data_IF_842001428444
#
_entry.id   IF_842001428444
#
_cell.length_a   1.000
_cell.length_b   1.000
_cell.length_c   1.000
_cell.angle_alpha   90.00
_cell.angle_beta   90.00
_cell.angle_gamma   90.00
#
_symmetry.space_group_name_H-M   'P 1'
#
loop_
_entity.id
_entity.type
_entity.pdbx_description
1 polymer ?
#
# COMPACT_ATOMS: atom_id res chain seq x y z
N UNK A 1 -60.70 25.60 -35.74
CA UNK A 1 -61.61 26.85 -36.56
C UNK A 1 -61.01 28.25 -36.39
N UNK A 2 -61.46 28.36 -38.11
CA UNK A 2 -61.06 30.19 -37.59
C UNK A 2 -61.74 30.85 -37.22
N UNK A 3 -61.87 31.96 -37.03
CA UNK A 3 -60.58 33.33 -37.28
C UNK A 3 -61.15 34.72 -36.69
N UNK A 4 -59.98 35.16 -36.49
CA UNK A 4 -60.29 36.50 -36.19
C UNK A 4 -60.99 37.86 -36.51
N UNK A 5 -61.28 39.09 -35.85
CA UNK A 5 -61.72 40.09 -36.30
C UNK A 5 -61.11 41.09 -35.38
N UNK A 6 -60.39 42.38 -35.57
CA UNK A 6 -60.93 43.78 -36.39
C UNK A 6 -59.70 44.75 -36.61
N UNK A 7 -59.79 45.03 -38.28
CA UNK A 7 -58.65 45.86 -38.50
C UNK A 7 -59.98 47.30 -37.68
N UNK A 8 -59.78 48.78 -38.29
CA UNK A 8 -58.46 49.46 -39.17
C UNK A 8 -57.81 50.81 -38.87
N UNK A 9 -57.06 51.86 -39.47
CA UNK A 9 -57.33 52.57 -40.03
C UNK A 9 -56.15 54.03 -39.37
N UNK A 10 -55.83 54.78 -40.39
CA UNK A 10 -55.69 55.64 -41.60
C UNK A 10 -55.22 56.24 -41.85
N UNK A 11 -54.79 57.13 -43.76
CA UNK A 11 -54.33 58.28 -44.11
C UNK A 11 -53.01 57.86 -44.69
N UNK A 12 -52.23 57.56 -45.92
CA UNK A 12 -51.51 57.88 -46.84
C UNK A 12 -51.56 59.20 -47.39
N UNK A 13 -50.40 59.58 -47.22
CA UNK A 13 -49.84 60.15 -48.84
C UNK A 13 -48.38 60.70 -49.39
N UNK A 14 -48.45 59.94 -50.39
CA UNK A 14 -48.48 60.44 -51.75
C UNK A 14 -47.09 60.72 -51.61
N UNK A 15 -46.07 61.26 -52.83
CA UNK A 15 -46.09 60.52 -54.06
C UNK A 15 -44.66 61.24 -55.08
N UNK A 16 -44.19 60.28 -56.10
CA UNK A 16 -43.19 60.77 -57.13
C UNK A 16 -42.19 60.90 -56.86
N UNK A 17 -40.83 60.47 -57.02
CA UNK A 17 -40.09 60.28 -58.82
C UNK A 17 -39.84 60.99 -59.26
N UNK A 18 -38.62 61.28 -59.35
CA UNK A 18 -37.82 60.69 -60.81
C UNK A 18 -36.16 60.97 -60.52
N UNK A 19 -36.14 59.72 -61.46
CA UNK A 19 -34.66 59.21 -61.98
C UNK A 19 -33.26 60.07 -62.54
N UNK A 20 -31.95 59.64 -62.01
CA UNK A 20 -31.18 59.81 -63.82
C UNK A 20 -29.67 59.58 -62.90
N UNK A 21 -29.31 58.60 -63.76
CA UNK A 21 -27.79 57.85 -63.93
C UNK A 21 -26.51 58.51 -63.77
N UNK A 22 -25.65 57.67 -63.26
CA UNK A 22 -24.01 58.08 -63.32
C UNK A 22 -23.02 57.32 -62.39
N UNK A 23 -22.20 56.33 -63.18
CA UNK A 23 -21.67 55.27 -63.08
C UNK A 23 -19.93 55.79 -62.70
N UNK A 24 -18.99 55.26 -61.44
CA UNK A 24 -17.75 54.98 -61.79
C UNK A 24 -17.17 55.77 -60.74
N UNK A 25 -16.57 55.08 -59.32
CA UNK A 25 -14.89 54.62 -59.11
C UNK A 25 -14.56 55.87 -57.92
N UNK A 26 -14.08 55.00 -56.82
CA UNK A 26 -13.06 55.27 -55.96
C UNK A 26 -12.84 56.27 -54.78
N UNK A 27 -12.45 55.23 -53.76
CA UNK A 27 -11.62 55.73 -52.30
C UNK A 27 -12.33 56.48 -51.32
N UNK A 28 -12.84 56.16 -49.95
CA UNK A 28 -12.62 57.04 -49.29
C UNK A 28 -13.23 56.44 -47.99
N UNK A 29 -11.80 55.43 -47.28
CA UNK A 29 -11.81 55.06 -45.84
C UNK A 29 -12.91 55.68 -45.09
N UNK A 30 -13.89 54.45 -44.07
CA UNK A 30 -13.98 54.87 -42.87
C UNK A 30 -15.24 54.37 -42.41
N UNK A 31 -15.91 53.56 -41.41
CA UNK A 31 -17.14 53.98 -41.13
C UNK A 31 -17.52 52.17 -40.85
N UNK A 32 -17.15 51.05 -40.83
CA UNK A 32 -17.75 49.99 -39.96
C UNK A 32 -17.27 49.03 -39.20
N UNK A 33 -16.13 49.67 -38.04
CA UNK A 33 -15.63 49.14 -37.43
C UNK A 33 -16.55 48.83 -35.68
N UNK A 34 -17.83 48.91 -35.75
CA UNK A 34 -18.58 48.95 -34.34
C UNK A 34 -20.02 47.95 -34.72
N UNK A 35 -19.96 47.37 -35.52
CA UNK A 35 -20.94 45.92 -35.27
C UNK A 35 -20.40 44.63 -35.48
N UNK A 36 -18.99 44.34 -35.46
CA UNK A 36 -18.05 42.73 -34.94
C UNK A 36 -17.93 43.04 -33.89
N UNK A 37 -17.56 43.82 -33.02
CA UNK A 37 -17.09 43.58 -31.63
C UNK A 37 -18.03 43.36 -30.57
N UNK A 38 -19.37 43.57 -30.54
CA UNK A 38 -20.19 43.01 -29.79
C UNK A 38 -20.65 41.63 -29.35
N UNK A 39 -20.09 40.93 -30.76
CA UNK A 39 -20.02 39.23 -30.25
C UNK A 39 -18.79 38.66 -30.07
N UNK A 40 -17.44 39.49 -30.17
CA UNK A 40 -16.50 38.94 -29.19
C UNK A 40 -16.27 38.75 -27.65
N UNK A 41 -17.50 39.41 -26.92
CA UNK A 41 -17.37 39.62 -25.26
C UNK A 41 -18.54 38.57 -24.85
N UNK A 42 -19.02 37.35 -25.50
CA UNK A 42 -19.89 36.19 -24.98
C UNK A 42 -18.94 34.77 -25.09
N UNK A 43 -19.11 34.16 -24.20
CA UNK A 43 -18.64 33.01 -24.30
C UNK A 43 -17.15 32.59 -24.34
N UNK A 44 -16.25 33.57 -23.21
CA UNK A 44 -14.79 32.70 -22.70
C UNK A 44 -15.64 31.64 -21.75
N UNK A 45 -15.57 30.86 -21.83
CA UNK A 45 -16.24 29.51 -21.16
C UNK A 45 -15.13 29.34 -19.42
N UNK A 46 -15.79 29.87 -18.50
CA UNK A 46 -15.01 30.10 -17.33
C UNK A 46 -14.19 28.94 -17.58
N UNK A 47 -12.97 28.54 -17.55
CA UNK A 47 -11.53 27.72 -17.42
C UNK A 47 -11.84 26.83 -16.23
N UNK A 48 -12.39 26.11 -16.21
CA UNK A 48 -12.64 24.93 -14.84
C UNK A 48 -11.93 25.26 -14.37
N UNK A 49 -12.27 26.01 -13.26
CA UNK A 49 -11.71 26.09 -12.14
C UNK A 49 -11.14 24.68 -11.48
N UNK A 50 -9.98 24.66 -11.44
CA UNK A 50 -9.29 23.45 -11.41
C UNK A 50 -9.48 23.42 -9.68
N UNK A 51 -10.43 22.35 -9.67
CA UNK A 51 -10.37 22.09 -8.01
C UNK A 51 -9.08 22.16 -7.45
N UNK A 52 -9.20 22.95 -6.21
CA UNK A 52 -7.99 22.87 -5.17
C UNK A 52 -7.03 21.74 -5.02
N UNK A 53 -6.13 21.50 -5.44
CA UNK A 53 -5.61 20.39 -5.08
C UNK A 53 -4.83 20.11 -3.64
N UNK A 54 -5.17 19.09 -3.40
CA UNK A 54 -4.68 19.10 -1.64
C UNK A 54 -2.87 19.50 -1.38
N UNK A 55 -3.11 20.14 -0.87
CA UNK A 55 -1.41 20.90 -0.55
C UNK A 55 -0.81 19.64 -0.17
N UNK A 56 0.80 19.84 -0.09
CA UNK A 56 1.73 19.56 0.76
C UNK A 56 1.66 19.36 1.63
N UNK A 57 1.32 20.42 2.51
CA UNK A 57 0.98 20.42 3.94
C UNK A 57 0.08 19.98 4.46
N UNK A 58 -1.34 19.91 4.05
CA UNK A 58 -2.61 19.07 4.30
C UNK A 58 -2.18 17.99 4.10
N UNK A 59 -1.57 17.27 3.37
CA UNK A 59 -0.77 15.76 3.18
C UNK A 59 0.15 15.31 4.93
N UNK A 60 1.01 16.21 4.73
CA UNK A 60 1.62 15.86 6.15
C UNK A 60 0.99 15.88 6.65
N UNK A 61 0.52 16.84 7.86
CA UNK A 61 -0.58 17.51 8.64
C UNK A 61 -1.85 16.10 8.77
N UNK A 62 -2.00 15.09 7.24
CA UNK A 62 -3.20 14.19 7.90
C UNK A 62 -2.22 13.19 8.14
N UNK A 63 -1.17 12.90 7.23
CA UNK A 63 -0.07 11.57 7.60
C UNK A 63 0.20 11.86 9.08
N UNK A 64 0.71 13.09 9.63
CA UNK A 64 0.53 13.11 10.95
C UNK A 64 -0.73 12.74 12.19
N UNK A 65 -1.69 12.87 11.92
CA UNK A 65 -2.64 12.78 12.34
C UNK A 65 -3.24 11.16 12.38
N UNK A 66 -2.57 10.18 11.19
CA UNK A 66 -2.87 8.73 11.25
C UNK A 66 -2.25 8.26 11.77
N UNK A 67 -0.49 9.03 11.88
CA UNK A 67 0.16 8.17 12.62
C UNK A 67 0.16 8.22 14.12
N UNK A 68 -0.39 9.14 14.25
CA UNK A 68 -0.86 9.44 16.14
C UNK A 68 -1.70 8.57 16.69
N UNK A 69 -2.77 8.41 15.16
CA UNK A 69 -3.89 7.28 16.19
C UNK A 69 -3.60 6.19 16.03
N UNK A 70 -2.91 6.11 15.19
CA UNK A 70 -2.15 4.23 15.25
C UNK A 70 -1.08 3.57 15.96
N UNK A 71 -0.05 4.65 16.31
CA UNK A 71 0.31 5.23 17.55
C UNK A 71 -0.12 4.72 19.08
N UNK A 72 -0.98 5.76 19.18
CA UNK A 72 -2.22 5.40 20.39
C UNK A 72 -2.62 4.11 20.29
N UNK A 73 -3.04 3.45 19.08
CA UNK A 73 -3.86 1.96 19.19
C UNK A 73 -2.73 0.86 19.58
N UNK A 74 -1.54 1.64 18.96
CA UNK A 74 -0.49 0.25 19.04
C UNK A 74 0.22 0.15 20.75
N UNK A 75 0.35 1.35 20.94
CA UNK A 75 1.01 1.49 22.42
C UNK A 75 -0.38 0.88 23.59
N UNK A 76 -1.50 1.22 23.16
CA UNK A 76 -2.99 0.82 23.91
C UNK A 76 -2.80 -1.03 23.40
N UNK A 77 -2.89 -1.56 22.86
CA UNK A 77 -2.42 -3.39 22.63
C UNK A 77 -1.35 -3.65 22.94
N UNK A 78 -0.52 -2.85 23.10
CA UNK A 78 0.64 -3.48 23.51
C UNK A 78 1.75 -3.62 25.54
N UNK A 79 0.32 -2.88 26.15
CA UNK A 79 0.78 -1.98 26.98
C UNK A 79 1.33 -2.57 28.04
N UNK A 80 0.35 -4.06 27.96
CA UNK A 80 0.83 -5.26 28.66
C UNK A 80 2.21 -5.98 28.62
N UNK A 81 2.96 -5.73 27.69
CA UNK A 81 3.86 -6.16 26.83
C UNK A 81 3.93 -7.98 26.36
N UNK A 82 2.93 -8.11 25.99
CA UNK A 82 2.49 -9.52 25.44
C UNK A 82 1.90 -9.49 24.22
N UNK A 83 2.61 -8.27 23.34
CA UNK A 83 2.09 -7.79 22.06
C UNK A 83 3.21 -7.12 21.37
N UNK A 84 3.73 -7.15 20.60
CA UNK A 84 5.20 -6.13 19.65
C UNK A 84 3.96 -6.13 18.62
N UNK A 85 4.15 -4.73 17.68
CA UNK A 85 3.79 -4.59 16.55
C UNK A 85 4.86 -3.60 16.19
N UNK A 86 4.94 -3.93 14.59
CA UNK A 86 5.71 -3.01 13.99
C UNK A 86 4.77 -3.12 12.08
N UNK A 87 4.73 -1.89 11.87
CA UNK A 87 4.27 -1.19 11.27
C UNK A 87 4.54 -0.42 9.65
N UNK A 88 4.71 -0.48 9.10
CA UNK A 88 5.11 -0.05 8.20
C UNK A 88 4.59 0.27 6.50
N UNK A 89 3.92 1.44 6.35
CA UNK A 89 3.26 1.48 4.96
C UNK A 89 4.51 1.68 3.54
N UNK A 90 4.00 0.64 2.34
CA UNK A 90 4.52 0.44 1.17
C UNK A 90 4.03 1.43 0.22
N UNK A 91 4.59 2.17 -0.75
CA UNK A 91 4.35 3.10 -1.65
C UNK A 91 3.67 2.25 -2.75
N UNK A 92 2.10 2.89 -3.41
CA UNK A 92 1.04 2.39 -4.18
C UNK A 92 1.72 1.05 -5.12
N UNK A 93 1.45 -0.09 -5.44
CA UNK A 93 2.18 -0.80 -6.40
C UNK A 93 1.96 -0.05 -7.67
N UNK A 94 3.51 -0.25 -8.65
CA UNK A 94 3.49 0.82 -9.93
C UNK A 94 1.86 0.33 -10.84
N UNK A 95 1.71 0.75 -11.41
CA UNK A 95 0.52 0.82 -12.47
C UNK A 95 -1.12 0.63 -11.85
N UNK A 96 -1.11 0.42 -10.62
CA UNK A 96 -2.49 0.34 -9.83
C UNK A 96 -3.46 1.62 -10.08
N UNK A 97 -4.68 1.18 -9.26
CA UNK A 97 -5.44 2.84 -9.29
C UNK A 97 -4.82 3.46 -8.21
N UNK A 98 -4.33 2.92 -7.07
CA UNK A 98 -3.87 4.03 -5.94
C UNK A 98 -2.59 4.81 -6.72
N UNK A 99 -1.61 3.90 -7.38
CA UNK A 99 -0.51 4.82 -8.39
C UNK A 99 -0.64 5.96 -9.13
N UNK A 100 -2.39 5.88 -9.85
CA UNK A 100 -2.49 6.81 -10.80
C UNK A 100 -2.62 8.25 -10.25
N UNK A 101 -2.92 8.42 -8.90
CA UNK A 101 -3.26 9.67 -8.11
C UNK A 101 -1.71 10.46 -7.32
N UNK A 102 -1.32 11.42 -7.90
CA UNK A 102 0.07 11.86 -7.30
C UNK A 102 -0.27 12.49 -5.61
N UNK A 103 -1.37 12.73 -5.13
CA UNK A 103 -1.80 12.73 -3.93
C UNK A 103 -1.45 11.25 -3.14
N UNK A 104 -2.37 10.36 -3.56
CA UNK A 104 -1.99 8.92 -2.94
C UNK A 104 -0.99 8.69 -2.76
N UNK A 105 -0.03 8.74 -4.27
CA UNK A 105 1.48 8.36 -3.92
C UNK A 105 2.28 9.18 -3.34
N UNK A 106 1.86 10.68 -2.63
CA UNK A 106 3.20 11.06 -1.67
C UNK A 106 2.18 10.59 -0.40
N UNK A 107 0.72 10.45 0.01
CA UNK A 107 1.08 10.41 0.90
C UNK A 107 0.90 9.04 1.42
N UNK A 108 0.98 7.92 0.71
CA UNK A 108 1.69 6.55 1.15
C UNK A 108 2.72 6.25 0.63
N UNK A 109 3.46 7.65 0.49
CA UNK A 109 4.98 7.44 0.40
C UNK A 109 5.83 6.87 1.53
N UNK A 110 6.55 5.42 1.04
CA UNK A 110 6.57 4.31 2.29
C UNK A 110 7.75 4.45 3.42
N UNK A 111 7.28 4.35 4.66
CA UNK A 111 7.62 4.84 5.74
C UNK A 111 7.03 5.87 6.74
N UNK A 112 6.27 6.93 5.73
CA UNK A 112 5.70 8.40 6.46
C UNK A 112 4.96 8.14 7.33
N UNK A 113 4.06 6.55 7.38
CA UNK A 113 3.29 6.41 8.32
C UNK A 113 3.81 5.16 9.30
N UNK A 114 4.70 5.10 9.40
CA UNK A 114 5.50 4.10 10.27
C UNK A 114 5.36 3.86 11.65
N UNK A 115 4.86 3.03 11.99
CA UNK A 115 4.39 2.74 13.84
C UNK A 115 5.00 1.62 14.60
N UNK A 116 5.77 2.21 15.08
CA UNK A 116 6.48 0.53 16.08
C UNK A 116 6.25 0.76 17.89
N UNK A 117 5.59 -0.19 18.19
CA UNK A 117 4.77 -0.51 19.77
C UNK A 117 5.63 -1.79 20.22
N UNK A 118 6.66 -1.55 21.05
CA UNK A 118 7.04 -2.80 21.71
C UNK A 118 8.48 -3.82 20.70
N UNK A 119 8.36 -2.71 19.63
CA UNK A 119 8.57 -3.62 18.78
C UNK A 119 9.85 -4.15 18.33
N UNK A 120 10.77 -3.28 19.33
CA UNK A 120 12.11 -3.78 19.55
C UNK A 120 12.83 -4.90 20.86
N UNK A 121 11.84 -5.20 21.97
CA UNK A 121 11.84 -6.68 22.70
C UNK A 121 12.08 -7.89 21.79
N UNK A 122 13.07 -8.58 22.43
CA UNK A 122 13.21 -9.63 21.55
C UNK A 122 12.25 -11.02 22.11
N UNK A 123 11.56 -11.54 21.05
CA UNK A 123 10.55 -12.49 21.97
C UNK A 123 10.82 -13.53 20.86
N UNK A 124 10.08 -14.97 21.24
CA UNK A 124 9.92 -15.77 20.71
C UNK A 124 9.48 -16.36 19.22
N UNK A 125 10.87 -15.97 18.30
CA UNK A 125 9.84 -16.44 17.28
C UNK A 125 9.07 -16.97 16.43
N UNK A 126 9.05 -18.42 16.92
CA UNK A 126 8.67 -19.65 16.41
C UNK A 126 8.89 -19.46 14.89
N UNK A 127 8.02 -20.48 14.19
CA UNK A 127 8.32 -20.42 13.08
C UNK A 127 8.56 -19.06 11.53
N UNK A 128 8.27 -17.77 12.38
CA UNK A 128 8.56 -16.70 11.65
C UNK A 128 9.97 -15.83 11.22
N UNK A 129 10.54 -17.39 11.98
CA UNK A 129 12.73 -17.08 11.77
C UNK A 129 12.52 -17.84 10.68
N UNK A 130 11.74 -18.46 9.80
CA UNK A 130 11.83 -18.94 8.81
C UNK A 130 11.71 -17.84 7.76
N UNK A 131 11.59 -16.50 7.30
CA UNK A 131 11.66 -15.33 7.00
C UNK A 131 13.52 -15.46 6.72
N UNK A 132 14.30 -15.04 7.86
CA UNK A 132 15.50 -15.65 7.86
C UNK A 132 16.23 -16.39 7.64
N UNK A 133 15.65 -17.51 7.44
CA UNK A 133 15.92 -18.97 6.73
C UNK A 133 16.19 -18.46 5.33
N UNK A 134 14.76 -18.10 4.76
CA UNK A 134 14.20 -17.81 3.46
C UNK A 134 15.72 -16.95 2.59
N UNK A 135 15.85 -15.84 2.92
CA UNK A 135 16.92 -14.64 3.16
C UNK A 135 18.31 -15.66 2.64
N UNK A 136 18.41 -16.64 3.69
CA UNK A 136 19.91 -17.60 3.86
C UNK A 136 20.11 -18.19 2.79
N UNK A 137 18.57 -19.02 2.50
CA UNK A 137 18.98 -20.26 2.02
C UNK A 137 18.87 -19.32 -0.01
N UNK A 138 18.44 -18.26 -0.41
CA UNK A 138 18.60 -17.62 -1.50
C UNK A 138 19.93 -16.89 -1.53
N UNK A 139 20.42 -16.43 -0.25
CA UNK A 139 22.17 -16.17 -0.31
C UNK A 139 22.86 -17.61 -0.77
N UNK A 140 22.45 -18.41 -0.09
CA UNK A 140 23.76 -19.38 -0.70
C UNK A 140 23.13 -20.32 -2.03
N UNK A 141 22.23 -20.23 -2.05
CA UNK A 141 22.07 -20.32 -3.56
C UNK A 141 22.55 -19.30 -4.82
N UNK A 142 22.35 -18.09 -4.71
CA UNK A 142 23.20 -17.42 -5.76
C UNK A 142 24.87 -17.51 -5.55
N UNK A 143 25.44 -18.03 -4.05
CA UNK A 143 27.04 -18.31 -4.05
C UNK A 143 26.97 -19.26 -4.97
N UNK A 144 26.33 -20.33 -5.09
CA UNK A 144 26.15 -21.57 -5.89
C UNK A 144 26.09 -22.81 -4.65
N UNK A 145 25.88 -22.33 -3.63
CA UNK A 145 26.37 -23.16 -2.28
C UNK A 145 25.01 -24.28 -2.02
N UNK A 146 24.32 -23.71 -2.71
CA UNK A 146 22.59 -24.21 -2.08
C UNK A 146 22.14 -24.43 -3.54
N UNK A 147 22.70 -25.29 -4.61
CA UNK A 147 21.11 -25.18 -6.25
C UNK A 147 19.97 -26.08 -5.96
N UNK A 148 19.01 -25.26 -6.98
CA UNK A 148 17.63 -25.67 -6.85
C UNK A 148 17.61 -27.14 -7.42
N UNK A 149 18.26 -28.38 -6.84
CA UNK A 149 17.65 -29.21 -7.35
C UNK A 149 16.32 -29.64 -6.50
N UNK A 150 15.27 -30.46 -7.33
CA UNK A 150 13.59 -31.03 -6.58
C UNK A 150 13.93 -31.05 -5.21
N UNK A 151 14.27 -31.59 -4.50
CA UNK A 151 14.79 -32.17 -3.02
C UNK A 151 14.88 -30.22 -2.61
N UNK A 152 15.74 -29.44 -2.70
CA UNK A 152 15.97 -28.11 -2.20
C UNK A 152 14.92 -27.19 -2.65
N UNK A 153 14.19 -27.46 -3.57
CA UNK A 153 12.52 -27.16 -3.78
C UNK A 153 11.96 -27.51 -2.92
N UNK A 154 11.51 -28.63 -3.24
CA UNK A 154 10.17 -29.24 -2.07
C UNK A 154 10.33 -28.69 -0.52
N UNK A 155 12.18 -28.88 -0.19
CA UNK A 155 12.18 -28.71 1.38
C UNK A 155 12.01 -27.02 1.46
N UNK A 156 12.12 -26.00 0.86
CA UNK A 156 11.69 -24.26 0.56
C UNK A 156 10.24 -24.37 0.69
N UNK A 157 9.54 -24.97 -0.06
CA UNK A 157 8.49 -24.67 -0.61
C UNK A 157 7.76 -25.37 0.59
N UNK A 158 7.79 -26.81 1.46
CA UNK A 158 7.06 -26.79 2.75
C UNK A 158 8.06 -26.17 3.76
N UNK A 159 8.60 -25.70 3.78
CA UNK A 159 9.14 -24.57 4.74
C UNK A 159 8.28 -23.46 5.01
N UNK A 160 8.22 -22.68 3.50
CA UNK A 160 7.40 -21.76 3.60
C UNK A 160 5.71 -21.85 3.75
N UNK A 161 5.20 -22.61 2.83
CA UNK A 161 3.94 -23.13 2.87
C UNK A 161 3.43 -23.92 4.14
N UNK A 162 4.03 -24.63 4.59
CA UNK A 162 3.26 -26.01 5.49
C UNK A 162 4.12 -25.10 6.78
N UNK A 163 5.00 -24.82 6.85
CA UNK A 163 5.90 -24.73 7.63
C UNK A 163 6.60 -25.68 8.57
N UNK A 164 6.84 -26.83 7.91
CA UNK A 164 7.86 -27.62 8.20
C UNK A 164 9.25 -26.79 8.62
N UNK A 165 9.90 -27.96 9.78
CA UNK A 165 11.08 -27.32 10.44
C UNK A 165 12.10 -28.05 9.69
N UNK A 166 12.03 -29.59 9.29
CA UNK A 166 12.86 -30.52 8.25
C UNK A 166 14.59 -29.79 7.70
N UNK A 167 13.78 -29.06 6.74
CA UNK A 167 15.03 -28.20 5.90
C UNK A 167 15.75 -27.06 6.54
N UNK A 168 14.97 -26.32 7.03
CA UNK A 168 15.64 -25.06 7.83
C UNK A 168 16.23 -25.58 9.08
N UNK A 169 15.93 -26.32 10.04
CA UNK A 169 16.99 -27.34 10.84
C UNK A 169 18.16 -27.58 10.48
N UNK A 170 17.99 -28.71 9.06
CA UNK A 170 18.67 -29.08 8.79
C UNK A 170 19.94 -28.32 7.97
N UNK A 171 19.54 -27.11 7.96
CA UNK A 171 20.38 -26.30 7.03
C UNK A 171 21.34 -25.60 8.13
N UNK A 172 20.43 -25.27 8.85
CA UNK A 172 21.42 -24.37 10.55
C UNK A 172 22.26 -25.81 10.90
N UNK A 173 21.94 -27.12 11.37
CA UNK A 173 22.81 -27.96 11.63
C UNK A 173 24.07 -27.94 10.93
N UNK A 174 24.02 -28.07 9.25
CA UNK A 174 24.77 -27.73 8.31
C UNK A 174 26.18 -26.90 8.51
N UNK A 175 25.09 -25.83 8.55
CA UNK A 175 25.83 -24.41 8.47
C UNK A 175 26.66 -23.84 9.83
N UNK A 176 25.77 -24.36 11.03
CA UNK A 176 26.22 -23.87 12.56
C UNK A 176 25.83 -22.47 12.51
N UNK A 177 25.01 -22.20 13.78
CA UNK A 177 24.29 -21.31 14.53
C UNK A 177 25.14 -19.70 14.49
N UNK A 178 26.31 -19.77 14.43
CA UNK A 178 26.90 -18.76 14.45
C UNK A 178 27.34 -18.24 12.73
N UNK A 179 27.31 -18.84 11.67
CA UNK A 179 27.02 -18.36 10.31
C UNK A 179 26.51 -17.84 10.08
N UNK A 180 24.78 -18.45 10.06
CA UNK A 180 23.31 -17.63 10.35
C UNK A 180 23.65 -16.44 10.65
N UNK A 181 23.85 -16.51 11.78
CA UNK A 181 22.95 -15.54 12.83
C UNK A 181 24.06 -14.18 12.32
N UNK A 182 25.78 -14.59 12.27
CA UNK A 182 26.26 -13.80 11.51
C UNK A 182 26.17 -12.84 10.32
N UNK A 183 24.98 -14.14 8.71
CA UNK A 183 24.54 -13.34 8.19
C UNK A 183 23.23 -12.49 8.22
N UNK A 184 22.82 -12.96 9.34
CA UNK A 184 21.52 -12.19 9.68
C UNK A 184 21.82 -10.96 10.49
N UNK A 185 23.22 -10.52 11.00
CA UNK A 185 23.62 -9.59 11.29
C UNK A 185 24.16 -8.50 10.36
N UNK A 186 24.73 -9.39 9.12
CA UNK A 186 25.20 -8.33 8.20
C UNK A 186 24.00 -8.00 7.52
N UNK A 187 22.75 -8.03 7.20
CA UNK A 187 21.68 -7.41 7.07
C UNK A 187 21.29 -6.44 7.55
N UNK A 188 21.59 -5.84 9.11
CA UNK A 188 21.04 -5.51 10.50
C UNK A 188 19.70 -5.46 10.64
N UNK A 189 20.02 -6.69 10.59
CA UNK A 189 18.28 -7.57 11.24
C UNK A 189 19.18 -7.94 12.76
N UNK A 190 18.17 -8.21 13.78
CA UNK A 190 18.27 -8.85 14.96
C UNK A 190 19.14 -10.01 14.73
N UNK A 191 20.12 -10.21 15.46
CA UNK A 191 21.43 -11.01 15.75
C UNK A 191 21.91 -11.13 17.55
N UNK A 192 21.78 -12.14 17.95
CA UNK A 192 21.45 -13.66 17.34
C UNK A 192 19.99 -14.31 17.35
N UNK A 193 20.12 -14.95 16.22
CA UNK A 193 18.35 -15.09 16.25
C UNK A 193 18.32 -16.48 17.04
N UNK A 194 19.29 -17.46 16.67
CA UNK A 194 19.60 -18.78 16.99
C UNK A 194 20.84 -18.87 18.16
N UNK A 195 20.63 -20.09 19.26
CA UNK A 195 21.32 -19.78 20.46
C UNK A 195 21.02 -21.53 20.75
N UNK A 196 21.82 -21.87 21.47
CA UNK A 196 21.99 -23.21 21.63
C UNK A 196 21.06 -22.99 22.69
N UNK A 197 20.14 -24.34 22.55
CA UNK A 197 19.50 -24.90 23.82
C UNK A 197 18.15 -24.05 24.35
N UNK A 198 18.28 -22.74 23.08
CA UNK A 198 17.14 -21.84 23.70
C UNK A 198 16.41 -21.51 22.13
N UNK A 199 14.66 -21.50 22.18
CA UNK A 199 14.17 -21.16 21.33
C UNK A 199 14.85 -19.89 20.80
N UNK A 200 14.49 -19.82 18.98
CA UNK A 200 14.73 -18.45 18.06
C UNK A 200 14.50 -17.73 18.45
N UNK A 201 15.04 -16.38 18.67
CA UNK A 201 14.37 -15.21 19.07
C UNK A 201 14.42 -13.92 18.11
N UNK A 202 13.43 -13.50 18.09
CA UNK A 202 13.52 -12.10 17.08
C UNK A 202 12.72 -10.45 17.50
N UNK A 203 12.94 -9.39 16.69
CA UNK A 203 11.84 -8.47 17.42
C UNK A 203 10.73 -8.50 16.17
N UNK A 204 9.94 -7.71 16.42
CA UNK A 204 9.14 -7.39 15.60
C UNK A 204 9.18 -6.54 14.36
N UNK A 205 10.34 -5.63 14.64
CA UNK A 205 10.89 -4.68 13.78
C UNK A 205 11.74 -5.09 13.23
N UNK A 206 12.80 -6.61 13.74
CA UNK A 206 13.35 -7.17 12.59
C UNK A 206 12.84 -8.05 11.09
N UNK A 207 11.60 -8.59 11.53
CA UNK A 207 11.10 -9.30 10.68
C UNK A 207 10.40 -8.31 9.96
N UNK A 208 9.92 -6.90 9.84
CA UNK A 208 9.64 -5.88 9.48
C UNK A 208 10.52 -5.52 8.43
N UNK A 209 12.05 -5.39 9.06
CA UNK A 209 13.13 -5.03 7.88
C UNK A 209 13.14 -6.21 6.75
N UNK A 210 13.45 -7.43 6.91
CA UNK A 210 13.04 -8.28 6.31
C UNK A 210 12.59 -8.26 5.07
N UNK A 211 11.10 -8.26 5.62
CA UNK A 211 10.03 -7.51 4.65
C UNK A 211 10.09 -6.52 3.80
N UNK A 212 10.83 -5.18 4.65
CA UNK A 212 11.25 -4.49 3.42
C UNK A 212 12.04 -4.70 2.95
N UNK A 213 13.57 -4.94 2.95
CA UNK A 213 14.37 -6.05 1.67
C UNK A 213 13.67 -6.70 1.20
N UNK A 214 12.35 -7.57 1.23
CA UNK A 214 12.05 -8.51 0.40
C UNK A 214 10.95 -7.52 -0.66
N UNK A 215 10.06 -6.57 0.20
CA UNK A 215 9.54 -5.72 -0.82
C UNK A 215 10.11 -4.42 -1.90
N UNK A 216 10.85 -4.27 -1.17
CA UNK A 216 11.95 -3.41 -1.81
C UNK A 216 13.01 -3.87 -2.89
N UNK A 217 13.11 -5.20 -2.88
CA UNK A 217 14.07 -6.00 -3.65
C UNK A 217 15.63 -5.43 -3.70
N UNK A 218 15.78 -5.31 -2.16
CA UNK A 218 17.01 -5.02 -1.51
C UNK A 218 17.97 -6.30 -1.59
N UNK A 219 19.11 -6.96 -1.42
CA UNK A 219 19.62 -7.78 -0.88
C UNK A 219 19.11 -8.52 0.97
N UNK A 220 19.20 -9.61 0.46
CA UNK A 220 19.58 -11.01 -0.31
C UNK A 220 18.04 -11.07 -1.38
N UNK A 221 17.22 -10.54 -1.39
CA UNK A 221 16.35 -10.68 -2.07
C UNK A 221 15.87 -9.77 -3.98
N UNK A 222 17.25 -9.65 -4.07
CA UNK A 222 17.25 -8.72 -5.62
C UNK A 222 16.69 -9.41 -6.58
N UNK A 223 17.35 -10.98 -6.54
CA UNK A 223 16.96 -11.43 -7.44
C UNK A 223 15.47 -11.80 -8.29
N UNK A 224 15.04 -11.41 -9.42
CA UNK A 224 13.46 -11.24 -9.30
C UNK A 224 13.24 -12.57 -9.34
N UNK A 225 13.60 -14.19 -9.82
CA UNK A 225 12.29 -14.93 -10.02
C UNK A 225 12.55 -15.24 -8.92
N UNK A 226 13.60 -15.22 -7.70
CA UNK A 226 13.49 -15.98 -6.38
C UNK A 226 12.64 -15.40 -5.60
N UNK A 227 12.74 -14.03 -5.65
CA UNK A 227 11.45 -12.76 -4.42
C UNK A 227 10.62 -13.48 -5.39
N UNK A 228 9.85 -13.30 -6.36
CA UNK A 228 8.96 -13.82 -6.85
C UNK A 228 8.23 -15.13 -6.51
N UNK A 229 8.83 -16.11 -6.09
CA UNK A 229 8.95 -17.48 -6.07
C UNK A 229 8.16 -17.41 -4.42
N UNK A 230 9.84 -17.13 -3.99
CA UNK A 230 9.25 -16.82 -2.55
C UNK A 230 7.93 -15.91 -2.14
N UNK A 231 7.47 -14.95 -2.95
CA UNK A 231 6.35 -13.91 -2.42
C UNK A 231 4.96 -14.92 -2.73
N UNK A 232 5.53 -15.66 -3.27
CA UNK A 232 3.90 -16.50 -4.16
C UNK A 232 3.69 -17.78 -3.51
N UNK A 233 4.71 -18.14 -2.48
CA UNK A 233 4.67 -19.26 -1.39
C UNK A 233 4.14 -18.72 -0.25
N UNK A 234 4.58 -17.76 0.18
CA UNK A 234 4.24 -16.78 1.04
C UNK A 234 2.53 -16.72 0.97
N UNK A 235 2.60 -16.20 -0.14
CA UNK A 235 0.73 -16.20 -0.65
C UNK A 235 0.28 -17.24 -0.79
N UNK A 236 0.63 -18.55 -0.87
CA UNK A 236 -0.12 -19.91 -0.64
C UNK A 236 -0.22 -20.70 0.69
N UNK A 237 0.69 -20.17 1.81
CA UNK A 237 0.87 -20.52 3.20
C UNK A 237 -0.97 -20.86 3.45
N UNK A 238 -0.73 -21.97 4.03
CA UNK A 238 -2.27 -22.22 4.52
C UNK A 238 -2.65 -22.36 6.03
N UNK A 239 -1.52 -21.44 6.88
CA UNK A 239 -2.37 -20.93 7.88
C UNK A 239 -2.75 -19.14 8.20
N UNK A 240 -3.62 -18.87 7.67
CA UNK A 240 -4.30 -17.86 6.97
C UNK A 240 -5.16 -17.22 8.31
N UNK A 241 -5.46 -17.64 9.91
CA UNK A 241 -6.55 -16.49 10.42
C UNK A 241 -5.61 -15.40 11.38
N UNK A 242 -4.77 -15.23 11.06
CA UNK A 242 -4.12 -13.67 11.51
C UNK A 242 -4.24 -12.63 11.02
N UNK A 243 -2.55 -12.43 9.96
CA UNK A 243 -3.11 -10.98 9.23
C UNK A 243 -4.13 -11.01 7.90
N UNK A 244 -3.74 -12.60 7.49
CA UNK A 244 -4.70 -12.51 5.89
C UNK A 244 -5.95 -12.54 6.43
N UNK A 245 -6.69 -12.94 7.63
CA UNK A 245 -7.99 -12.74 7.98
C UNK A 245 -8.70 -11.25 8.57
N UNK A 246 -7.63 -11.29 9.11
CA UNK A 246 -7.85 -9.40 9.88
C UNK A 246 -7.65 -8.29 8.36
N UNK A 247 -6.82 -8.68 7.48
CA UNK A 247 -6.71 -7.88 6.01
C UNK A 247 -7.99 -8.17 5.39
N UNK A 248 -8.43 -9.04 4.90
CA UNK A 248 -9.94 -9.77 4.49
C UNK A 248 -10.82 -8.66 4.93
N UNK A 249 -11.06 -9.06 6.20
CA UNK A 249 -12.41 -8.53 7.17
C UNK A 249 -12.33 -6.89 6.69
N UNK A 250 -11.26 -6.06 7.02
CA UNK A 250 -11.11 -4.97 6.82
C UNK A 250 -11.30 -4.54 5.45
N UNK A 251 -11.38 -5.10 4.03
CA UNK A 251 -11.32 -4.88 2.95
C UNK A 251 -10.95 -6.38 2.09
N UNK A 252 -12.43 -6.77 1.26
CA UNK A 252 -12.55 -8.11 0.49
C UNK A 252 -11.61 -7.57 -0.55
N UNK A 253 -10.72 -8.75 -1.35
CA UNK A 253 -9.99 -8.71 -1.91
C UNK A 253 -8.60 -8.37 -1.92
N UNK A 254 -8.35 -7.74 -0.19
CA UNK A 254 -6.70 -7.95 -0.02
C UNK A 254 -6.32 -9.27 -0.04
N UNK A 255 -5.02 -9.10 -0.68
CA UNK A 255 -4.22 -10.38 -0.65
C UNK A 255 -3.10 -9.77 0.40
N UNK A 256 -2.12 -11.46 0.82
CA UNK A 256 -1.35 -11.07 1.61
C UNK A 256 -0.28 -12.29 1.26
N UNK A 257 0.45 -11.87 1.49
CA UNK A 257 2.83 -12.74 1.92
C UNK A 257 2.40 -12.91 3.11
N UNK A 258 2.44 -13.81 3.73
CA UNK A 258 2.91 -13.96 5.56
C UNK A 258 3.67 -14.98 5.13
N UNK A 259 4.28 -14.95 6.75
CA UNK A 259 4.57 -16.25 7.35
C UNK A 259 4.31 -16.13 8.63
N UNK A 260 3.24 -17.32 9.32
CA UNK A 260 3.62 -17.59 10.36
C UNK A 260 4.08 -17.81 11.59
N UNK A 261 4.66 -18.05 12.70
CA UNK A 261 5.02 -18.93 13.78
C UNK A 261 3.73 -19.49 15.41
N UNK A 262 4.08 -20.09 15.46
CA UNK A 262 3.24 -20.52 16.85
C UNK A 262 4.11 -21.38 17.64
N UNK A 263 4.75 -21.41 19.09
CA UNK A 263 5.56 -22.55 20.10
C UNK A 263 4.80 -22.08 21.15
N UNK A 264 4.53 -22.89 22.06
CA UNK A 264 3.62 -22.84 23.35
C UNK A 264 2.83 -21.75 23.55
N UNK A 265 2.87 -20.70 24.14
CA UNK A 265 2.09 -20.04 24.33
C UNK A 265 2.42 -18.13 23.41
N UNK A 266 3.51 -18.57 22.62
CA UNK A 266 3.31 -17.56 21.15
C UNK A 266 2.97 -17.66 19.84
N UNK A 267 2.45 -16.74 19.14
CA UNK A 267 1.75 -16.45 18.37
C UNK A 267 2.25 -15.53 17.47
N UNK A 268 2.34 -15.26 16.27
CA UNK A 268 3.55 -14.65 15.35
C UNK A 268 2.80 -14.51 14.25
N UNK A 269 2.89 -13.69 13.35
CA UNK A 269 2.50 -13.12 12.10
C UNK A 269 2.88 -12.15 11.75
N UNK A 270 3.86 -12.13 10.41
CA UNK A 270 4.76 -11.16 9.56
C UNK A 270 4.31 -11.43 8.36
N UNK A 271 3.89 -10.26 7.51
CA UNK A 271 3.10 -10.52 6.21
C UNK A 271 3.35 -9.06 5.31
N UNK A 272 3.54 -9.09 4.15
CA UNK A 272 3.07 -7.89 3.15
C UNK A 272 1.84 -8.03 2.70
N UNK A 273 0.97 -6.90 2.87
CA UNK A 273 -0.55 -6.74 2.25
C UNK A 273 -0.48 -6.09 0.93
N UNK A 274 -1.59 -6.30 0.42
CA UNK A 274 -1.91 -5.53 -1.15
C UNK A 274 -3.38 -5.06 -0.84
N UNK A 275 -3.60 -3.95 -0.94
CA UNK A 275 -4.99 -3.98 -1.38
C UNK A 275 -6.10 -3.87 -2.79
N UNK A 276 -6.85 -3.95 -3.12
CA UNK A 276 -7.34 -4.41 -4.07
C UNK A 276 -6.74 -3.18 -5.25
N UNK A 277 -6.83 -2.27 -4.88
CA UNK A 277 -6.60 -0.80 -5.64
C UNK A 277 -5.76 -0.39 -5.79
N UNK A 278 -4.43 -1.37 -4.90
CA UNK A 278 -3.15 -1.66 -5.15
C UNK A 278 -2.15 -1.07 -3.89
N UNK A 279 -2.62 0.10 -2.93
CA UNK A 279 -2.24 0.28 -1.91
C UNK A 279 -1.74 -1.22 -0.96
N UNK A 280 -0.39 -0.83 -0.02
CA UNK A 280 -0.11 -1.86 0.41
C UNK A 280 0.62 -1.41 1.78
N UNK A 281 0.81 -2.40 2.34
CA UNK A 281 1.89 -2.58 3.88
C UNK A 281 2.33 -3.69 4.46
N UNK A 282 3.23 -3.41 5.26
CA UNK A 282 3.46 -4.43 6.00
C UNK A 282 3.47 -4.36 7.49
N UNK A 283 2.71 -5.91 7.81
CA UNK A 283 2.74 -5.59 9.71
C UNK A 283 3.17 -6.63 10.10
N UNK A 284 3.97 -6.47 10.95
CA UNK A 284 4.45 -7.93 11.95
C UNK A 284 3.46 -7.33 13.16
N UNK A 285 3.28 -8.97 13.64
CA UNK A 285 2.68 -8.80 15.24
C UNK A 285 2.88 -9.68 15.66
N UNK A 286 3.66 -9.89 17.20
CA UNK A 286 3.84 -10.88 17.78
C UNK A 286 3.27 -10.78 18.98
N UNK A 287 2.81 -12.27 19.41
CA UNK A 287 1.70 -11.99 20.94
C UNK A 287 2.51 -13.53 21.88
N UNK A 288 2.21 -13.20 23.11
CA UNK A 288 2.32 -14.51 23.54
C UNK A 288 1.40 -14.18 25.29
N UNK A 289 1.52 -15.15 26.17
CA UNK A 289 0.71 -14.87 27.51
C UNK A 289 -0.97 -15.19 26.91
N UNK A 290 -1.49 -14.67 27.93
CA UNK A 290 -3.15 -14.62 27.73
C UNK A 290 -3.66 -15.77 28.03
N UNK A 291 -3.12 -16.88 28.46
CA UNK A 291 -3.42 -18.35 28.31
C UNK A 291 -3.51 -18.86 26.62
N UNK A 292 -3.18 -18.27 25.76
CA UNK A 292 -3.30 -18.23 24.37
C UNK A 292 -2.48 -19.92 23.98
N UNK A 293 -2.59 -20.75 22.96
CA UNK A 293 -2.12 -22.06 23.00
C UNK A 293 -2.03 -22.58 22.06
N UNK A 294 -1.46 -22.99 20.83
CA UNK A 294 -1.70 -23.02 19.86
C UNK A 294 -1.98 -22.68 18.72
N UNK A 295 -3.10 -22.41 18.26
CA UNK A 295 -3.67 -21.29 17.27
C UNK A 295 -4.71 -20.43 18.02
N UNK A 296 -4.39 -20.06 18.92
CA UNK A 296 -6.02 -19.41 19.84
C UNK A 296 -5.34 -17.75 19.90
N UNK A 297 -4.21 -17.24 19.49
CA UNK A 297 -3.25 -16.41 19.41
C UNK A 297 -3.68 -15.38 18.24
N UNK A 298 -3.72 -16.44 17.22
CA UNK A 298 -4.63 -15.89 15.68
C UNK A 298 -5.60 -14.79 15.37
N UNK A 299 -6.71 -14.59 16.06
CA UNK A 299 -7.87 -14.13 16.60
C UNK A 299 -7.31 -12.65 17.01
N UNK A 300 -6.46 -12.31 17.73
CA UNK A 300 -5.91 -11.31 18.14
C UNK A 300 -5.30 -10.43 17.49
N UNK A 301 -4.02 -11.64 16.44
CA UNK A 301 -3.47 -10.75 15.32
C UNK A 301 -4.51 -10.12 14.35
N UNK A 302 -5.37 -10.98 14.57
CA UNK A 302 -6.61 -10.47 12.90
C UNK A 302 -7.27 -8.84 13.08
N UNK A 303 -7.87 -9.45 14.65
CA UNK A 303 -7.94 -7.88 15.49
C UNK A 303 -7.61 -6.27 15.29
N UNK A 304 -6.51 -6.95 15.48
CA UNK A 304 -5.03 -5.60 15.42
C UNK A 304 -5.23 -5.39 13.79
N UNK A 305 -4.91 -6.07 12.94
CA UNK A 305 -4.82 -6.40 11.43
C UNK A 305 -5.86 -5.31 10.95
N UNK A 306 -6.98 -5.55 11.38
CA UNK A 306 -8.24 -5.32 11.00
C UNK A 306 -8.39 -3.40 11.27
N UNK A 307 -8.04 -3.38 12.38
CA UNK A 307 -8.14 -2.23 12.95
C UNK A 307 -7.21 -1.25 12.51
N UNK A 308 -5.71 -1.83 12.35
CA UNK A 308 -5.06 -0.78 11.70
C UNK A 308 -5.17 -0.58 10.21
N UNK A 309 -5.74 -1.38 8.90
CA UNK A 309 -5.79 -1.35 8.35
C UNK A 309 -7.41 -0.81 7.75
N UNK A 310 -7.86 -0.13 8.97
CA UNK A 310 -9.12 0.35 8.84
C UNK A 310 -8.51 1.83 9.15
N UNK A 311 -7.37 1.68 9.97
CA UNK A 311 -7.07 3.54 10.38
C UNK A 311 -6.42 4.06 8.89
N UNK A 312 -5.37 3.42 8.62
CA UNK A 312 -4.31 3.53 7.44
C UNK A 312 -5.01 4.01 6.04
N UNK A 313 -6.06 2.58 5.75
CA UNK A 313 -6.56 2.49 4.27
C UNK A 313 -7.86 2.80 4.66
N UNK A 314 -8.53 4.01 5.04
CA UNK A 314 -10.11 3.98 4.80
C UNK A 314 -10.31 4.46 3.61
N UNK A 315 -11.24 4.10 2.74
CA UNK A 315 -11.83 4.68 2.05
C UNK A 315 -12.09 6.31 1.49
N UNK A 316 -12.28 6.50 2.28
CA UNK A 316 -12.50 8.60 3.13
C UNK A 316 -11.21 9.06 2.55
N UNK A 317 -10.14 8.48 3.30
CA UNK A 317 -9.18 8.90 3.14
C UNK A 317 -8.38 9.13 1.39
N UNK A 318 -8.57 8.25 0.37
CA UNK A 318 -8.48 8.13 -0.63
C UNK A 318 -8.95 9.67 -1.50
N UNK A 319 -10.81 9.52 -0.87
CA UNK A 319 -11.85 10.33 -1.86
C UNK A 319 -11.34 11.84 -1.03
N UNK A 320 -10.61 11.71 0.21
CA UNK A 320 -10.43 13.47 0.47
C UNK A 320 -8.73 14.03 0.11
N UNK A 321 -8.43 12.59 -0.59
CA UNK A 321 -7.08 13.18 -1.35
C UNK A 321 -7.26 12.93 -2.37
N UNK A 322 -8.03 12.61 -3.08
CA UNK A 322 -8.65 12.95 -4.63
C UNK A 322 -10.16 13.38 -4.69
N UNK A 323 -10.69 14.73 -4.26
CA UNK A 323 -11.99 15.20 -4.74
C UNK A 323 -12.20 15.17 -5.55
N UNK A 324 -13.24 14.22 -6.51
CA UNK A 324 -14.14 14.31 -7.77
C UNK A 324 -14.14 16.36 -8.13
#
# INVERSE_FOLDING_TARGET
>A
MHPKHFQPSFWSEHRRSLLIVGLVVLVGLGGTWEFQNRQALSAKTPATATRPTVTPRQITTRQQKIKHQLQTYADHVTADKTTSISFYNLSPLPGSAAAKHATTRRFYHQGDLAVNANAHTPEVSASTYKLFMAAYVLNLHHQGLLPWTPENQTGFEQMIVHSENDFAEDLLDRQGLPAVNAFIGAQHWYAPVFTAGIPSQTTAYSLNLALQDLALQKAPFAHQADRKWLLNLMGKQVYRTGIPAGAAQAKAGTTVADKVGWYADTNNDAGIVTLPNGQRYILVVMTHGHMQSGFSGFPRIAKITTHIQKVVYDPQIDRQLNPS
#
